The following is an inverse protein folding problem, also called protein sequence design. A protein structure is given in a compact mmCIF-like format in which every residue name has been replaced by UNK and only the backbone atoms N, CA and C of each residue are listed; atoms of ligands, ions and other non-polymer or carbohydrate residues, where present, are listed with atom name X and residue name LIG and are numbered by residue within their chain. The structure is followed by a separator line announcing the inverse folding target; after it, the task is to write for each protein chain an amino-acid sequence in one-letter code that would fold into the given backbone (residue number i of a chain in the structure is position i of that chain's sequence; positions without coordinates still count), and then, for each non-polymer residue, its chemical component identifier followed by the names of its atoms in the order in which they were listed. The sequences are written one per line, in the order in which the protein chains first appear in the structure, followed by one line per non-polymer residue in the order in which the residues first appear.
data_IF_505632909977
#
_entry.id   IF_505632909977
#
_cell.length_a   1.000
_cell.length_b   1.000
_cell.length_c   1.000
_cell.angle_alpha   90.00
_cell.angle_beta   90.00
_cell.angle_gamma   90.00
#
_symmetry.space_group_name_H-M   'P 1'
#
loop_
_entity.id
_entity.type
_entity.pdbx_description
1 polymer ?
#
# COMPACT_ATOMS: atom_id res chain seq x y z
N UNK A 1 -44.44 27.83 5.46
CA UNK A 1 -44.51 26.68 4.14
C UNK A 1 -43.26 26.86 4.18
N UNK A 2 -42.27 25.88 5.26
CA UNK A 2 -41.01 25.33 4.66
C UNK A 2 -40.63 24.43 3.43
N UNK A 3 -39.94 25.38 2.52
CA UNK A 3 -39.64 24.71 0.99
C UNK A 3 -38.04 23.93 1.94
N UNK A 4 -38.00 22.83 2.40
CA UNK A 4 -37.59 22.25 2.53
C UNK A 4 -36.60 21.17 1.69
N UNK A 5 -35.71 21.94 0.42
CA UNK A 5 -35.41 21.30 -1.21
C UNK A 5 -34.11 20.18 -0.27
N UNK A 6 -34.93 19.52 0.12
CA UNK A 6 -34.25 18.24 -0.17
C UNK A 6 -33.44 17.70 -1.63
N UNK A 7 -32.31 18.15 -1.45
CA UNK A 7 -31.20 18.02 -2.74
C UNK A 7 -30.93 16.24 -2.49
N UNK A 8 -31.74 15.52 -3.09
CA UNK A 8 -31.34 13.84 -3.39
C UNK A 8 -30.88 13.93 -4.21
N UNK A 9 -29.63 13.47 -4.65
CA UNK A 9 -28.89 13.00 -5.53
C UNK A 9 -30.08 11.81 -6.58
N UNK A 10 -30.14 13.34 -7.74
CA UNK A 10 -31.10 12.83 -9.19
C UNK A 10 -30.60 11.52 -9.77
N UNK A 11 -29.31 11.63 -9.95
CA UNK A 11 -28.87 9.93 -10.66
C UNK A 11 -29.02 9.16 -9.94
N UNK A 12 -28.54 9.30 -9.16
CA UNK A 12 -28.14 8.41 -7.59
C UNK A 12 -29.79 7.46 -7.11
N UNK A 13 -31.00 8.39 -7.78
CA UNK A 13 -32.20 7.46 -7.62
C UNK A 13 -32.75 6.66 -8.92
N UNK A 14 -32.11 6.62 -9.85
CA UNK A 14 -32.04 6.23 -11.05
C UNK A 14 -32.29 4.64 -11.18
N UNK A 15 -32.90 3.72 -11.68
CA UNK A 15 -32.83 2.17 -11.45
C UNK A 15 -31.21 1.75 -11.91
N UNK A 16 -31.28 0.63 -10.92
CA UNK A 16 -29.56 0.35 -11.61
C UNK A 16 -29.31 -0.02 -12.81
N UNK A 17 -30.17 -1.25 -13.54
CA UNK A 17 -29.88 -1.11 -14.67
C UNK A 17 -29.21 0.10 -16.12
N UNK A 18 -30.01 1.13 -15.00
CA UNK A 18 -30.19 2.64 -15.87
C UNK A 18 -28.38 3.19 -15.56
N UNK A 19 -28.10 2.85 -14.07
CA UNK A 19 -26.96 3.19 -13.55
C UNK A 19 -25.53 2.24 -14.38
N UNK A 20 -25.80 1.31 -14.56
CA UNK A 20 -24.61 -0.10 -15.24
C UNK A 20 -24.64 0.53 -16.47
N UNK A 21 -26.13 1.03 -16.90
CA UNK A 21 -25.81 1.49 -18.66
C UNK A 21 -25.22 2.65 -18.91
N UNK A 22 -25.21 3.71 -17.76
CA UNK A 22 -24.34 4.84 -17.51
C UNK A 22 -22.40 4.75 -17.94
N UNK A 23 -22.89 3.59 -16.86
CA UNK A 23 -21.20 3.18 -16.41
C UNK A 23 -20.34 2.85 -17.23
N UNK A 24 -20.99 1.91 -18.61
CA UNK A 24 -20.68 1.21 -19.73
C UNK A 24 -20.67 2.05 -20.72
N UNK A 25 -20.75 2.98 -21.11
CA UNK A 25 -20.54 4.18 -21.25
C UNK A 25 -19.00 4.98 -21.10
N UNK A 26 -18.50 4.90 -19.94
CA UNK A 26 -17.14 5.45 -19.12
C UNK A 26 -15.71 4.57 -19.64
N UNK A 27 -14.98 5.24 -19.75
CA UNK A 27 -13.58 4.89 -19.71
C UNK A 27 -13.10 4.09 -18.10
N UNK A 28 -12.40 3.24 -17.93
CA UNK A 28 -12.38 2.40 -16.96
C UNK A 28 -11.87 3.08 -15.87
N UNK A 29 -11.19 4.04 -16.02
CA UNK A 29 -10.42 5.17 -14.82
C UNK A 29 -11.81 5.73 -14.15
N UNK A 30 -12.43 6.45 -14.98
CA UNK A 30 -13.94 7.46 -15.08
C UNK A 30 -15.41 5.95 -14.01
N UNK A 31 -15.21 5.41 -14.98
CA UNK A 31 -16.11 4.12 -14.10
C UNK A 31 -15.93 3.38 -12.60
N UNK A 32 -14.15 3.18 -12.48
CA UNK A 32 -14.35 2.99 -11.10
C UNK A 32 -14.33 4.33 -10.28
N UNK A 33 -14.19 5.59 -10.83
CA UNK A 33 -14.65 6.35 -9.86
C UNK A 33 -16.02 7.08 -9.55
N UNK A 34 -16.89 6.70 -10.01
CA UNK A 34 -18.47 6.67 -9.78
C UNK A 34 -18.35 5.89 -8.52
N UNK A 35 -17.80 4.92 -8.04
CA UNK A 35 -17.69 4.48 -7.07
C UNK A 35 -17.67 5.36 -5.94
N UNK A 36 -16.87 6.64 -5.77
CA UNK A 36 -16.84 7.18 -5.03
C UNK A 36 -17.84 8.84 -4.86
N UNK A 37 -18.93 8.39 -5.76
CA UNK A 37 -20.36 9.27 -5.81
C UNK A 37 -21.19 8.84 -4.73
N UNK A 38 -21.67 7.53 -4.52
CA UNK A 38 -22.38 7.12 -3.54
C UNK A 38 -22.14 5.81 -3.27
N UNK A 39 -22.72 5.11 -1.41
CA UNK A 39 -22.50 3.51 -1.32
C UNK A 39 -23.01 2.96 -2.56
N UNK A 40 -24.28 3.41 -3.30
CA UNK A 40 -25.07 2.73 -4.63
C UNK A 40 -24.04 2.49 -5.91
N UNK A 41 -22.71 3.56 -6.11
CA UNK A 41 -22.03 3.42 -6.82
C UNK A 41 -21.14 2.08 -6.88
N UNK A 42 -20.85 1.63 -5.42
CA UNK A 42 -19.41 1.31 -5.29
C UNK A 42 -19.17 0.31 -6.51
N UNK A 43 -19.87 -0.86 -6.37
CA UNK A 43 -19.50 -1.71 -7.11
C UNK A 43 -20.52 -2.29 -8.38
N UNK A 44 -20.58 -0.96 -8.93
CA UNK A 44 -21.91 -1.22 -10.50
C UNK A 44 -21.39 -1.60 -11.51
N UNK A 45 -19.85 -1.20 -11.92
CA UNK A 45 -19.07 -1.38 -12.81
C UNK A 45 -18.75 -2.50 -12.83
N UNK A 46 -18.88 -3.08 -12.05
CA UNK A 46 -18.49 -4.87 -11.70
C UNK A 46 -19.51 -5.26 -12.56
N UNK A 47 -20.70 -5.08 -12.41
CA UNK A 47 -22.14 -5.81 -12.81
C UNK A 47 -22.06 -5.93 -14.21
N UNK A 48 -21.48 -5.50 -14.96
CA UNK A 48 -21.67 -5.71 -16.94
C UNK A 48 -20.84 -6.89 -16.66
N UNK A 49 -19.71 -7.92 -15.70
CA UNK A 49 -19.15 -8.44 -15.97
C UNK A 49 -19.70 -9.87 -16.71
N UNK A 50 -19.03 -10.44 -17.77
CA UNK A 50 -19.16 -12.05 -17.70
C UNK A 50 -19.04 -12.53 -17.06
N UNK A 51 -19.82 -13.26 -16.54
CA UNK A 51 -20.22 -14.47 -15.42
C UNK A 51 -20.12 -15.81 -16.14
N UNK A 52 -18.94 -16.43 -16.30
CA UNK A 52 -18.53 -17.74 -16.62
C UNK A 52 -18.70 -18.67 -15.66
N UNK A 53 -19.02 -20.01 -15.62
CA UNK A 53 -19.00 -21.02 -14.49
C UNK A 53 -17.88 -22.44 -15.47
N UNK A 54 -17.12 -22.49 -13.76
CA UNK A 54 -16.59 -23.96 -14.33
C UNK A 54 -15.67 -24.41 -13.21
N UNK A 55 -14.80 -25.08 -13.53
CA UNK A 55 -13.45 -25.77 -12.60
C UNK A 55 -13.03 -24.06 -12.31
N UNK A 56 -11.55 -24.08 -11.42
CA UNK A 56 -10.69 -23.81 -11.24
C UNK A 56 -9.87 -23.87 -12.90
N UNK A 57 -9.68 -24.98 -13.28
CA UNK A 57 -8.87 -25.41 -14.29
C UNK A 57 -9.39 -24.40 -15.87
N UNK A 58 -10.96 -24.36 -16.06
CA UNK A 58 -11.37 -24.15 -16.70
C UNK A 58 -11.53 -22.06 -16.87
N UNK A 59 -11.32 -21.44 -15.00
CA UNK A 59 -11.28 -20.04 -14.87
C UNK A 59 -9.83 -19.97 -15.40
N UNK A 60 -8.90 -20.82 -15.15
CA UNK A 60 -7.26 -20.70 -15.92
C UNK A 60 -7.48 -20.22 -17.38
N UNK A 61 -8.05 -21.27 -18.13
CA UNK A 61 -8.44 -21.12 -19.86
C UNK A 61 -8.70 -19.94 -19.80
N UNK A 62 -9.80 -19.52 -19.09
CA UNK A 62 -10.45 -18.51 -19.11
C UNK A 62 -9.57 -17.35 -19.07
N UNK A 63 -8.65 -16.71 -18.03
CA UNK A 63 -7.86 -15.87 -17.82
C UNK A 63 -6.54 -16.19 -18.69
N UNK A 64 -6.20 -17.21 -19.41
CA UNK A 64 -5.31 -17.47 -20.23
C UNK A 64 -5.98 -16.45 -21.44
N UNK A 65 -7.01 -16.86 -22.03
CA UNK A 65 -7.77 -16.61 -23.40
C UNK A 65 -7.93 -14.93 -23.27
N UNK A 66 -8.67 -15.03 -22.00
CA UNK A 66 -8.99 -13.40 -21.83
C UNK A 66 -7.11 -12.42 -22.21
N UNK A 67 -6.29 -12.58 -21.27
CA UNK A 67 -5.13 -12.37 -21.43
C UNK A 67 -4.68 -11.81 -23.13
N UNK A 68 -4.61 -13.34 -23.71
CA UNK A 68 -4.22 -13.23 -25.24
C UNK A 68 -4.81 -12.06 -26.01
N UNK A 69 -6.59 -12.38 -25.75
CA UNK A 69 -7.21 -11.02 -26.15
C UNK A 69 -7.15 -9.83 -26.04
N UNK A 70 -6.30 -9.65 -24.79
CA UNK A 70 -5.86 -8.14 -24.62
C UNK A 70 -4.45 -7.73 -25.05
N UNK A 71 -3.90 -8.94 -25.34
CA UNK A 71 -2.29 -8.81 -25.61
C UNK A 71 -2.50 -8.41 -27.30
N UNK A 72 -3.21 -8.64 -28.21
CA UNK A 72 -3.38 -8.52 -29.23
C UNK A 72 -4.30 -7.42 -30.24
N UNK A 73 -4.79 -6.35 -29.08
CA UNK A 73 -5.49 -5.51 -29.27
C UNK A 73 -5.67 -3.97 -29.91
N UNK A 74 -4.85 -3.64 -31.25
CA UNK A 74 -4.62 -2.33 -31.66
C UNK A 74 -5.43 -1.84 -31.21
N UNK A 75 -7.46 -1.82 -30.96
CA UNK A 75 -8.37 -1.39 -30.66
C UNK A 75 -8.79 -1.68 -29.07
N UNK A 76 -8.63 -0.54 -27.71
CA UNK A 76 -9.33 -1.01 -26.57
C UNK A 76 -10.69 -1.18 -26.55
N UNK A 77 -11.31 -2.71 -26.22
CA UNK A 77 -12.65 -2.62 -25.71
C UNK A 77 -12.86 -1.24 -24.53
N UNK A 78 -13.72 -0.88 -25.39
CA UNK A 78 -14.42 0.37 -24.12
C UNK A 78 -14.99 0.04 -23.07
N UNK A 79 -15.69 -1.64 -23.26
CA UNK A 79 -16.77 -2.08 -22.13
C UNK A 79 -16.37 -3.40 -21.28
N UNK A 80 -15.23 -4.19 -21.37
CA UNK A 80 -15.16 -5.55 -21.37
C UNK A 80 -13.85 -5.68 -20.66
N UNK A 81 -13.68 -4.99 -19.83
CA UNK A 81 -12.46 -5.03 -18.33
C UNK A 81 -12.27 -6.36 -17.45
N UNK A 82 -12.92 -6.98 -17.53
CA UNK A 82 -13.23 -8.29 -16.93
C UNK A 82 -14.50 -9.45 -16.39
N UNK A 83 -13.87 -10.75 -15.91
CA UNK A 83 -15.25 -11.39 -15.95
C UNK A 83 -15.34 -11.98 -14.71
N UNK A 84 -16.53 -12.50 -14.42
CA UNK A 84 -16.77 -12.90 -13.01
C UNK A 84 -16.99 -14.80 -13.37
N UNK A 85 -15.83 -15.55 -12.80
CA UNK A 85 -15.97 -16.68 -12.80
C UNK A 85 -16.14 -17.36 -11.61
N UNK A 86 -17.32 -18.03 -11.35
CA UNK A 86 -18.39 -18.79 -10.46
C UNK A 86 -18.15 -19.80 -10.80
N UNK A 87 -17.17 -20.25 -9.50
CA UNK A 87 -16.49 -22.02 -9.17
C UNK A 87 -17.43 -22.77 -8.16
N UNK A 88 -18.90 -22.39 -7.87
CA UNK A 88 -20.06 -22.94 -7.53
C UNK A 88 -19.95 -22.90 -5.89
N UNK A 89 -20.91 -23.29 -5.15
CA UNK A 89 -21.15 -22.89 -3.88
C UNK A 89 -21.05 -21.68 -3.15
N UNK A 90 -21.58 -20.48 -4.46
CA UNK A 90 -21.69 -19.37 -3.78
C UNK A 90 -20.08 -18.55 -3.77
N UNK A 91 -18.95 -18.94 -4.08
CA UNK A 91 -17.44 -18.90 -4.44
C UNK A 91 -17.25 -18.02 -5.75
N UNK A 92 -16.94 -17.14 -6.21
CA UNK A 92 -16.80 -16.19 -7.36
C UNK A 92 -14.92 -15.93 -7.56
N UNK A 93 -14.42 -15.85 -8.46
CA UNK A 93 -13.29 -15.03 -8.88
C UNK A 93 -14.04 -13.83 -9.55
N UNK A 94 -12.94 -12.81 -9.12
CA UNK A 94 -13.28 -11.80 -9.97
C UNK A 94 -12.13 -11.41 -10.75
N UNK A 95 -11.83 -11.32 -12.40
CA UNK A 95 -10.77 -11.06 -12.75
C UNK A 95 -10.92 -9.91 -13.37
N UNK A 96 -9.63 -8.69 -13.25
CA UNK A 96 -10.33 -7.17 -14.31
C UNK A 96 -8.69 -7.22 -15.06
N UNK A 97 -8.60 -6.59 -16.22
CA UNK A 97 -7.37 -5.64 -16.58
C UNK A 97 -7.70 -4.62 -16.53
N UNK A 98 -6.55 -3.59 -15.95
CA UNK A 98 -6.73 -2.30 -16.64
C UNK A 98 -6.18 -1.71 -17.77
N UNK A 99 -6.03 -0.78 -18.46
CA UNK A 99 -6.11 -0.38 -19.61
C UNK A 99 -4.34 -0.33 -19.48
N UNK A 100 -3.39 -0.21 -18.34
CA UNK A 100 -1.99 0.25 -18.05
C UNK A 100 -1.26 -1.45 -17.85
N UNK A 101 -2.15 -2.50 -17.97
CA UNK A 101 -1.40 -3.74 -18.39
C UNK A 101 -1.56 -4.62 -16.93
N UNK A 102 -2.65 -3.51 -15.83
CA UNK A 102 -2.42 -4.33 -14.31
C UNK A 102 -3.49 -5.62 -14.47
N UNK A 103 -3.33 -6.67 -13.94
CA UNK A 103 -4.10 -8.05 -14.25
C UNK A 103 -4.37 -8.15 -12.72
N UNK A 104 -5.46 -7.72 -12.04
CA UNK A 104 -6.10 -7.84 -10.68
C UNK A 104 -6.89 -9.51 -10.71
N UNK A 105 -6.69 -10.11 -10.08
CA UNK A 105 -7.19 -11.21 -9.29
C UNK A 105 -8.05 -11.61 -8.06
N UNK A 106 -9.16 -11.19 -7.78
CA UNK A 106 -9.97 -11.21 -6.88
C UNK A 106 -10.57 -12.27 -6.33
N UNK A 107 -10.30 -12.96 -5.40
CA UNK A 107 -10.79 -13.80 -4.51
C UNK A 107 -11.54 -13.55 -3.52
N UNK A 108 -11.64 -12.31 -2.89
CA UNK A 108 -12.69 -12.18 -1.87
C UNK A 108 -14.25 -12.68 -1.71
N UNK A 109 -14.21 -12.76 -2.87
CA UNK A 109 -16.08 -13.50 -2.95
C UNK A 109 -15.18 -15.18 -2.94
N UNK A 110 -14.29 -15.78 -2.54
CA UNK A 110 -14.09 -17.26 -2.53
C UNK A 110 -14.81 -17.78 -1.40
N UNK A 111 -15.74 -18.68 -0.61
CA UNK A 111 -15.29 -19.27 0.57
C UNK A 111 -14.57 -20.39 0.74
N UNK A 112 -13.77 -20.63 1.85
CA UNK A 112 -12.33 -20.84 2.16
C UNK A 112 -13.05 -22.31 2.75
N UNK A 113 -13.43 -22.79 2.23
CA UNK A 113 -13.68 -24.37 2.42
C UNK A 113 -13.09 -25.44 2.03
N UNK A 114 -11.81 -24.93 1.00
CA UNK A 114 -10.65 -25.62 0.88
C UNK A 114 -9.18 -25.48 0.75
N UNK A 115 -8.12 -26.11 1.14
CA UNK A 115 -6.85 -25.45 0.24
C UNK A 115 -6.75 -25.49 -0.92
N UNK A 116 -7.21 -24.44 -1.83
CA UNK A 116 -6.71 -24.40 -3.11
C UNK A 116 -5.41 -24.89 -3.52
N UNK A 117 -4.91 -25.67 -4.08
CA UNK A 117 -3.50 -25.24 -4.83
C UNK A 117 -3.15 -24.25 -5.41
N UNK A 118 -2.97 -22.98 -5.56
CA UNK A 118 -3.03 -21.77 -6.04
C UNK A 118 -1.16 -22.04 -6.99
N UNK A 119 -0.57 -23.48 -6.20
CA UNK A 119 0.50 -23.44 -6.96
C UNK A 119 0.14 -24.01 -8.44
N UNK A 120 -0.68 -25.07 -8.41
CA UNK A 120 -1.38 -25.63 -9.32
C UNK A 120 -1.37 -24.62 -11.34
N UNK A 121 -1.90 -23.43 -10.29
CA UNK A 121 -2.17 -22.33 -11.14
C UNK A 121 -0.80 -22.76 -12.26
N UNK A 122 0.20 -23.02 -12.07
CA UNK A 122 1.93 -22.23 -12.65
C UNK A 122 2.81 -23.49 -13.01
N UNK A 123 2.15 -24.67 -12.70
CA UNK A 123 2.76 -25.71 -13.36
C UNK A 123 2.45 -26.13 -14.91
N UNK A 124 1.89 -25.36 -15.83
CA UNK A 124 1.72 -25.08 -17.16
C UNK A 124 2.96 -24.99 -17.75
N UNK A 125 3.70 -24.32 -16.98
CA UNK A 125 5.96 -24.66 -17.99
C UNK A 125 6.42 -25.64 -16.99
N UNK A 126 6.14 -26.45 -17.23
CA UNK A 126 6.67 -27.79 -16.67
C UNK A 126 8.16 -27.42 -16.43
N UNK A 127 8.71 -27.00 -15.26
CA UNK A 127 10.23 -27.55 -15.03
C UNK A 127 10.21 -29.17 -14.66
N UNK A 128 10.73 -29.50 -15.80
CA UNK A 128 11.58 -30.87 -15.96
C UNK A 128 12.43 -31.01 -14.87
N UNK A 129 11.65 -31.83 -13.74
CA UNK A 129 12.61 -32.16 -12.72
C UNK A 129 11.99 -33.24 -11.99
N UNK A 130 12.37 -34.81 -12.08
CA UNK A 130 11.89 -35.94 -12.13
C UNK A 130 11.11 -36.19 -10.25
N UNK A 131 10.09 -36.00 -10.24
CA UNK A 131 9.47 -36.52 -9.11
C UNK A 131 8.72 -37.69 -9.41
N UNK A 132 8.90 -38.66 -9.21
CA UNK A 132 8.22 -40.28 -9.71
C UNK A 132 6.64 -40.03 -9.10
N UNK A 133 6.57 -39.46 -8.13
CA UNK A 133 5.00 -39.36 -7.32
C UNK A 133 4.08 -38.00 -8.23
N UNK A 134 4.75 -37.25 -9.26
CA UNK A 134 3.66 -36.49 -10.05
C UNK A 134 3.23 -37.66 -10.89
N UNK A 135 4.34 -38.42 -11.71
CA UNK A 135 4.17 -39.51 -12.94
C UNK A 135 2.72 -40.07 -12.39
N UNK A 136 2.79 -40.66 -11.36
CA UNK A 136 1.74 -41.77 -10.86
C UNK A 136 0.50 -40.79 -10.48
N UNK A 137 0.25 -39.26 -10.09
CA UNK A 137 -1.02 -39.01 -9.33
C UNK A 137 -1.85 -38.95 -11.39
N UNK A 138 -1.10 -38.29 -11.97
CA UNK A 138 -1.49 -37.77 -13.63
C UNK A 138 -1.80 -39.46 -14.30
N UNK A 139 -1.32 -40.34 -13.96
CA UNK A 139 -1.52 -42.13 -14.41
C UNK A 139 -2.92 -42.52 -13.92
N UNK A 140 -3.35 -41.97 -12.49
CA UNK A 140 -4.16 -43.06 -12.04
C UNK A 140 -5.97 -42.10 -12.27
N UNK A 141 -5.63 -40.94 -12.89
CA UNK A 141 -6.96 -40.62 -13.47
C UNK A 141 -6.43 -40.30 -15.07
N UNK A 142 -7.51 -40.99 -15.56
CA UNK A 142 -7.80 -41.08 -17.40
C UNK A 142 -8.26 -39.77 -17.56
N UNK A 143 -7.27 -39.06 -17.80
CA UNK A 143 -7.43 -37.34 -18.64
C UNK A 143 -6.51 -38.12 -19.42
N UNK A 144 -6.89 -38.16 -21.07
CA UNK A 144 -7.30 -37.69 -22.17
C UNK A 144 -7.12 -36.54 -22.55
N UNK A 145 -5.73 -35.95 -21.98
CA UNK A 145 -5.69 -34.97 -22.47
C UNK A 145 -4.91 -34.74 -24.14
N UNK A 146 -5.80 -34.39 -24.84
CA UNK A 146 -4.89 -33.80 -25.81
C UNK A 146 -4.54 -32.25 -25.55
N UNK A 147 -3.12 -32.76 -25.31
CA UNK A 147 -2.37 -31.60 -24.77
C UNK A 147 -2.28 -30.70 -26.67
N UNK A 148 -2.53 -29.31 -26.61
CA UNK A 148 -1.80 -28.47 -27.59
C UNK A 148 -0.50 -27.56 -26.65
N UNK A 149 0.30 -27.95 -27.16
CA UNK A 149 1.50 -27.68 -26.41
C UNK A 149 1.31 -26.05 -26.18
N UNK A 150 1.24 -25.51 -25.25
CA UNK A 150 1.59 -24.03 -24.95
C UNK A 150 2.81 -24.14 -25.39
N UNK A 151 2.66 -23.00 -26.72
CA UNK A 151 3.62 -21.80 -26.33
C UNK A 151 4.01 -20.84 -25.20
N UNK A 152 5.18 -20.74 -25.07
CA UNK A 152 5.97 -19.89 -24.27
C UNK A 152 4.99 -18.63 -23.83
N UNK A 153 4.02 -18.70 -23.33
CA UNK A 153 2.91 -17.00 -23.29
C UNK A 153 3.77 -16.26 -22.73
N UNK A 154 4.24 -14.88 -23.40
CA UNK A 154 4.83 -13.56 -22.92
C UNK A 154 3.65 -12.74 -22.87
N UNK A 155 2.88 -13.27 -21.75
CA UNK A 155 2.15 -12.22 -21.35
C UNK A 155 2.18 -11.03 -20.89
N UNK A 156 2.04 -10.18 -21.24
CA UNK A 156 2.31 -8.67 -21.65
C UNK A 156 2.11 -7.85 -20.61
N UNK A 157 1.99 -8.32 -19.03
CA UNK A 157 1.35 -8.04 -17.78
C UNK A 157 2.24 -7.25 -17.11
N UNK A 158 2.08 -5.76 -16.68
CA UNK A 158 3.07 -4.94 -16.14
C UNK A 158 2.55 -4.97 -14.57
N UNK A 159 1.44 -5.21 -13.89
CA UNK A 159 0.94 -5.03 -12.54
C UNK A 159 0.18 -6.08 -12.55
N UNK A 160 0.78 -7.25 -11.49
CA UNK A 160 0.36 -8.01 -10.93
C UNK A 160 -0.34 -8.08 -9.28
N UNK A 161 -2.23 -7.43 -8.90
CA UNK A 161 -2.39 -7.45 -8.24
C UNK A 161 -3.97 -8.97 -7.68
N UNK A 162 -3.09 -9.52 -6.62
CA UNK A 162 -3.30 -10.74 -6.04
C UNK A 162 -4.23 -10.51 -4.31
N UNK A 163 -5.39 -10.58 -4.97
CA UNK A 163 -6.40 -10.49 -3.38
C UNK A 163 -7.12 -11.08 -3.03
N UNK A 164 -6.79 -11.53 -1.54
CA UNK A 164 -7.79 -12.64 -1.07
C UNK A 164 -7.61 -13.80 -1.46
N UNK A 165 -6.04 -14.37 -1.95
CA UNK A 165 -5.84 -15.43 -2.31
C UNK A 165 -5.74 -16.11 -0.77
N UNK A 166 -6.22 -17.35 -0.77
CA UNK A 166 -5.93 -18.74 0.06
C UNK A 166 -5.16 -19.54 -0.05
N UNK A 167 -3.97 -19.85 0.75
CA UNK A 167 -2.88 -20.56 0.80
C UNK A 167 -1.68 -20.02 -0.44
N UNK A 168 -1.63 -19.13 -0.63
CA UNK A 168 -0.80 -18.51 -1.74
C UNK A 168 1.12 -18.33 -0.51
N UNK A 169 1.60 -19.94 -1.61
CA UNK A 169 3.10 -19.76 -1.08
C UNK A 169 3.90 -19.21 -1.74
N UNK A 170 5.03 -19.11 -1.11
CA UNK A 170 6.26 -18.18 -1.77
C UNK A 170 6.82 -18.60 -3.14
N UNK A 171 6.52 -19.84 -3.87
CA UNK A 171 6.12 -21.14 -4.82
C UNK A 171 5.84 -20.58 -5.66
N UNK A 172 4.52 -20.65 -5.53
CA UNK A 172 3.67 -19.92 -6.43
C UNK A 172 4.24 -18.20 -6.93
N UNK A 173 4.15 -17.59 -6.16
CA UNK A 173 4.75 -16.10 -6.33
C UNK A 173 5.57 -16.30 -7.07
N UNK A 174 6.55 -17.25 -6.91
CA UNK A 174 8.11 -17.19 -7.59
C UNK A 174 7.80 -17.46 -9.13
N UNK A 175 7.13 -18.21 -9.34
CA UNK A 175 6.89 -19.00 -10.53
C UNK A 175 5.97 -18.28 -11.16
N UNK A 176 4.74 -16.78 -11.02
CA UNK A 176 4.07 -15.96 -11.31
C UNK A 176 5.04 -15.42 -11.74
N UNK A 177 6.29 -14.40 -11.13
CA UNK A 177 7.17 -13.48 -11.24
C UNK A 177 8.05 -13.98 -12.80
N UNK A 178 8.25 -15.27 -12.70
CA UNK A 178 9.09 -15.79 -13.86
C UNK A 178 8.15 -16.00 -15.46
N UNK A 179 7.00 -16.54 -14.81
CA UNK A 179 6.11 -16.20 -16.29
C UNK A 179 5.57 -14.82 -16.89
N UNK A 180 5.52 -13.91 -15.57
CA UNK A 180 5.29 -12.48 -16.21
C UNK A 180 6.70 -11.78 -16.60
N UNK A 181 7.45 -11.85 -17.44
CA UNK A 181 8.97 -11.54 -17.63
C UNK A 181 8.64 -9.87 -17.74
N UNK A 182 7.79 -8.98 -18.12
CA UNK A 182 7.66 -8.09 -18.39
C UNK A 182 6.88 -7.26 -16.58
N UNK A 183 6.98 -8.29 -15.67
CA UNK A 183 6.33 -7.99 -14.24
C UNK A 183 7.31 -6.45 -13.78
N UNK A 184 6.46 -4.89 -13.82
CA UNK A 184 7.25 -4.16 -12.72
C UNK A 184 6.62 -4.20 -11.18
N UNK A 185 5.36 -4.46 -11.01
CA UNK A 185 4.79 -4.17 -9.85
C UNK A 185 3.89 -5.65 -9.55
N UNK A 186 4.11 -6.21 -7.96
CA UNK A 186 3.50 -6.66 -7.67
C UNK A 186 2.82 -6.62 -6.42
N UNK A 187 1.40 -6.68 -6.09
CA UNK A 187 0.63 -6.22 -4.95
C UNK A 187 0.29 -7.51 -4.41
N UNK A 188 -0.02 -8.07 -3.40
CA UNK A 188 -0.39 -8.79 -2.64
C UNK A 188 -1.63 -8.42 -1.48
N UNK A 189 -2.75 -8.25 -1.21
CA UNK A 189 -3.45 -7.81 -0.09
C UNK A 189 -4.38 -8.90 0.65
N UNK A 190 -4.47 -9.23 1.71
CA UNK A 190 -5.03 -9.75 2.40
C UNK A 190 -5.09 -11.32 2.13
N UNK A 191 -3.91 -12.40 1.68
CA UNK A 191 -3.49 -13.48 1.03
C UNK A 191 -3.28 -14.21 2.52
N UNK A 192 -4.07 -15.42 3.05
CA UNK A 192 -3.77 -16.03 3.89
C UNK A 192 -2.91 -17.65 3.28
N UNK A 193 -1.98 -18.18 4.30
CA UNK A 193 -1.21 -19.50 3.70
C UNK A 193 0.16 -18.76 3.88
N UNK A 194 0.15 -17.52 3.59
CA UNK A 194 1.94 -17.05 3.71
C UNK A 194 2.61 -16.71 4.69
N UNK A 195 3.53 -17.60 5.21
CA UNK A 195 4.26 -17.56 6.39
C UNK A 195 5.62 -16.61 5.95
N UNK A 196 6.40 -17.28 5.34
CA UNK A 196 7.45 -16.48 4.31
C UNK A 196 7.28 -16.10 3.08
N UNK A 197 7.50 -15.08 2.52
CA UNK A 197 7.88 -14.84 1.41
C UNK A 197 9.11 -14.36 0.64
N UNK A 198 9.60 -15.05 -0.47
CA UNK A 198 10.89 -15.07 -0.68
C UNK A 198 11.21 -14.57 -2.21
N UNK A 199 11.77 -13.53 -2.62
CA UNK A 199 11.58 -12.94 -3.77
C UNK A 199 12.75 -12.76 -4.73
N UNK A 200 13.44 -13.56 -5.42
CA UNK A 200 14.10 -13.37 -6.16
C UNK A 200 14.45 -12.71 -7.69
N UNK A 201 14.33 -11.09 -7.20
CA UNK A 201 14.47 -10.10 -8.48
C UNK A 201 15.60 -10.09 -9.19
N UNK A 202 16.58 -10.92 -9.06
CA UNK A 202 17.84 -10.49 -9.78
C UNK A 202 17.63 -11.00 -10.94
N UNK A 203 16.60 -11.32 -11.72
CA UNK A 203 16.29 -12.15 -13.03
C UNK A 203 15.06 -11.35 -13.26
N UNK A 204 14.32 -10.68 -12.35
CA UNK A 204 12.90 -9.85 -12.64
C UNK A 204 13.19 -8.15 -12.95
N UNK A 205 12.29 -7.70 -13.80
CA UNK A 205 12.07 -6.33 -13.85
C UNK A 205 11.45 -5.89 -12.95
N UNK A 206 10.93 -6.23 -11.93
CA UNK A 206 10.14 -6.04 -10.74
C UNK A 206 10.79 -4.43 -9.66
N UNK A 207 10.13 -3.74 -9.87
CA UNK A 207 10.23 -2.38 -9.64
C UNK A 207 9.67 -1.93 -8.12
N UNK A 208 8.34 -2.41 -8.05
CA UNK A 208 7.40 -2.12 -6.95
C UNK A 208 6.88 -3.36 -6.23
N UNK A 209 7.17 -3.55 -5.27
CA UNK A 209 6.49 -4.27 -4.02
C UNK A 209 5.59 -4.07 -3.49
N UNK A 210 4.10 -4.29 -3.45
CA UNK A 210 3.04 -3.95 -2.05
C UNK A 210 2.39 -5.49 -1.57
N UNK A 211 2.86 -5.34 0.05
CA UNK A 211 1.97 -6.39 0.90
C UNK A 211 1.04 -5.94 1.56
N UNK A 212 0.03 -6.01 1.99
CA UNK A 212 -1.20 -5.54 2.44
C UNK A 212 -1.76 -6.56 3.09
N UNK A 213 -2.05 -6.35 4.59
CA UNK A 213 -2.87 -6.99 5.69
C UNK A 213 -2.51 -8.66 5.46
N UNK A 214 -2.02 -9.33 5.13
CA UNK A 214 -1.48 -10.64 5.11
C UNK A 214 -0.58 -10.93 6.28
N UNK A 215 -1.81 -11.26 7.59
CA UNK A 215 -1.87 -11.48 8.65
C UNK A 215 -0.74 -12.53 9.51
N UNK A 216 -0.37 -13.85 8.25
CA UNK A 216 0.15 -14.76 8.61
C UNK A 216 1.69 -14.57 7.95
N UNK A 217 1.86 -14.09 7.41
CA UNK A 217 3.09 -13.46 7.31
C UNK A 217 4.41 -13.55 8.35
N UNK A 218 5.52 -13.95 8.64
CA UNK A 218 6.56 -13.74 9.72
C UNK A 218 7.40 -13.26 8.60
N UNK A 219 7.80 -13.82 8.09
CA UNK A 219 9.47 -13.45 6.89
C UNK A 219 8.95 -12.48 5.70
N UNK A 220 10.26 -11.62 5.76
CA UNK A 220 10.44 -11.03 4.07
C UNK A 220 12.03 -11.07 3.48
N UNK A 221 12.03 -12.06 2.54
CA UNK A 221 13.42 -11.95 1.68
C UNK A 221 12.65 -11.84 0.40
N UNK A 222 13.59 -10.56 0.04
CA UNK A 222 13.66 -9.85 -1.28
C UNK A 222 15.47 -9.76 -1.69
N UNK A 223 15.93 -10.35 -2.59
CA UNK A 223 17.27 -10.21 -3.76
C UNK A 223 16.72 -9.59 -4.44
N UNK A 224 17.44 -8.59 -5.14
CA UNK A 224 17.38 -7.42 -6.28
C UNK A 224 17.22 -6.45 -6.20
N UNK A 225 18.57 -5.57 -7.15
CA UNK A 225 18.76 -4.22 -7.15
C UNK A 225 18.15 -3.09 -7.82
N UNK A 226 17.11 -3.80 -8.64
CA UNK A 226 15.64 -2.74 -9.20
C UNK A 226 14.97 -2.61 -8.91
N UNK A 227 14.53 -2.90 -7.13
CA UNK A 227 13.57 -2.61 -6.42
C UNK A 227 13.32 -1.26 -6.04
N UNK A 228 12.23 -0.18 -6.41
CA UNK A 228 12.93 0.87 -6.16
C UNK A 228 11.10 1.59 -5.30
N UNK A 229 10.36 0.90 -5.22
CA UNK A 229 9.33 0.47 -4.03
C UNK A 229 9.15 -0.45 -3.53
N UNK A 230 8.66 -0.05 -1.77
CA UNK A 230 8.43 -1.18 -1.38
C UNK A 230 7.35 -0.51 -0.22
N UNK A 231 5.94 -1.56 -0.15
CA UNK A 231 4.82 -0.86 0.65
C UNK A 231 4.60 -1.84 1.51
N UNK A 232 4.49 -1.93 2.68
CA UNK A 232 4.25 -3.17 3.76
C UNK A 232 3.02 -2.63 4.79
N UNK A 233 2.20 -2.96 5.04
CA UNK A 233 0.96 -3.01 6.03
C UNK A 233 1.06 -4.07 6.38
N UNK A 234 0.85 -4.53 7.57
CA UNK A 234 0.82 -5.95 8.32
C UNK A 234 1.38 -6.36 9.80
N UNK A 235 1.41 -6.99 10.74
CA UNK A 235 2.67 -7.24 11.84
C UNK A 235 3.48 -7.25 11.19
N UNK A 236 4.55 -6.63 12.27
CA UNK A 236 6.22 -6.85 12.28
C UNK A 236 6.62 -8.01 11.74
N UNK A 237 7.31 -8.08 10.76
CA UNK A 237 8.27 -9.12 10.14
C UNK A 237 9.38 -9.20 9.96
N UNK A 238 10.21 -10.43 10.22
CA UNK A 238 11.26 -10.66 10.23
C UNK A 238 11.60 -10.20 8.26
N UNK A 239 12.70 -8.85 7.97
CA UNK A 239 13.42 -8.82 6.84
C UNK A 239 14.48 -8.82 6.84
N UNK A 240 14.76 -10.04 5.71
CA UNK A 240 16.00 -10.47 5.58
C UNK A 240 16.35 -9.85 3.94
N UNK A 241 17.18 -9.35 3.94
CA UNK A 241 17.77 -8.22 2.45
C UNK A 241 18.61 -8.40 2.41
N UNK A 242 19.20 -9.78 1.53
CA UNK A 242 20.59 -10.20 1.07
C UNK A 242 21.20 -10.08 -0.13
N UNK A 243 22.32 -9.49 -0.12
CA UNK A 243 23.35 -9.80 -1.25
C UNK A 243 24.32 -10.60 -0.93
N UNK A 244 24.40 -11.47 -1.28
CA UNK A 244 25.67 -12.40 -1.14
C UNK A 244 25.57 -13.33 0.23
N UNK A 245 26.70 -13.83 0.42
CA UNK A 245 27.13 -14.88 1.83
C UNK A 245 27.34 -13.99 2.72
N UNK A 246 27.15 -14.63 4.31
CA UNK A 246 27.03 -13.59 5.40
C UNK A 246 28.57 -13.94 6.20
N UNK A 247 29.55 -14.17 5.29
CA UNK A 247 30.85 -14.49 5.87
C UNK A 247 31.92 -13.30 5.75
N UNK A 248 31.70 -12.41 4.69
CA UNK A 248 32.63 -11.29 4.73
C UNK A 248 32.00 -9.38 5.20
N UNK A 249 30.92 -9.69 5.56
CA UNK A 249 30.79 -8.27 6.51
C UNK A 249 31.22 -7.77 7.13
N UNK A 250 32.23 -8.00 8.01
CA UNK A 250 33.23 -7.17 8.76
C UNK A 250 34.28 -6.07 7.65
N UNK A 251 34.73 -6.52 7.12
CA UNK A 251 35.46 -5.69 5.89
C UNK A 251 34.92 -4.83 4.81
N UNK A 252 33.69 -5.04 3.94
CA UNK A 252 33.30 -4.13 2.90
C UNK A 252 31.57 -3.55 3.02
N UNK A 253 31.36 -2.81 4.02
CA UNK A 253 30.04 -2.31 3.81
C UNK A 253 29.78 -1.33 2.73
N UNK A 254 30.56 -1.08 1.65
CA UNK A 254 30.35 0.00 0.25
C UNK A 254 30.19 -0.32 -0.70
N UNK A 255 29.91 -1.42 -1.24
CA UNK A 255 29.66 -1.94 -2.54
C UNK A 255 28.59 -2.70 -2.70
N UNK A 256 27.11 -1.91 -3.51
CA UNK A 256 26.08 -2.56 -3.62
C UNK A 256 25.13 -2.87 -2.54
N UNK A 257 24.99 -1.43 -1.95
CA UNK A 257 23.46 -1.33 -1.16
C UNK A 257 22.76 -0.19 -2.20
N UNK A 258 21.79 -0.99 -2.86
CA UNK A 258 20.81 0.11 -3.36
C UNK A 258 19.49 0.40 -2.52
N UNK A 259 19.14 1.64 -2.99
CA UNK A 259 18.37 2.31 -1.91
C UNK A 259 16.74 2.39 -2.47
N UNK A 260 16.03 2.26 -1.91
CA UNK A 260 14.51 2.45 -2.07
C UNK A 260 14.31 4.10 -2.38
N UNK A 261 13.64 4.20 -3.66
CA UNK A 261 12.83 5.63 -3.47
C UNK A 261 11.70 6.12 -3.11
N UNK A 262 10.68 5.05 -2.90
CA UNK A 262 9.33 4.89 -2.23
C UNK A 262 9.48 3.84 -0.88
N UNK A 263 9.33 4.13 0.50
CA UNK A 263 9.06 3.13 1.30
C UNK A 263 7.49 3.29 1.99
N UNK A 264 7.19 2.34 2.29
CA UNK A 264 5.92 2.51 3.34
C UNK A 264 5.99 1.34 4.36
N UNK A 265 6.31 1.81 5.74
CA UNK A 265 6.68 0.62 6.53
C UNK A 265 5.54 0.90 7.92
N UNK A 266 3.85 0.38 7.41
CA UNK A 266 3.05 0.76 7.80
C UNK A 266 2.46 -0.94 9.09
N UNK A 267 3.79 -1.02 10.15
CA UNK A 267 3.69 -1.91 10.93
C UNK A 267 2.68 -2.27 11.74
N UNK A 268 0.90 -2.82 11.73
CA UNK A 268 0.17 -3.09 12.63
C UNK A 268 0.41 -3.55 13.72
N UNK A 269 -0.59 -3.75 14.71
CA UNK A 269 -0.64 -4.08 16.53
C UNK A 269 0.68 -3.84 16.79
N UNK A 270 1.54 -3.00 16.73
CA UNK A 270 2.11 -2.26 17.43
C UNK A 270 4.10 -3.33 17.79
N UNK A 271 4.44 -2.92 18.73
CA UNK A 271 5.60 -3.09 19.41
C UNK A 271 5.57 -5.01 20.40
N UNK A 272 4.06 -5.74 20.08
CA UNK A 272 4.10 -6.34 20.63
C UNK A 272 4.89 -7.74 20.99
N UNK A 273 5.06 -8.43 22.09
CA UNK A 273 6.62 -8.74 22.32
C UNK A 273 7.12 -10.18 21.93
N UNK A 274 8.48 -9.86 21.50
CA UNK A 274 8.98 -11.05 21.89
C UNK A 274 10.70 -11.19 20.96
N UNK A 275 10.84 -10.80 19.74
CA UNK A 275 11.82 -10.28 18.58
C UNK A 275 11.97 -9.02 17.56
N UNK A 276 11.23 -7.68 18.47
CA UNK A 276 11.93 -6.27 17.96
C UNK A 276 13.12 -6.36 17.51
N UNK A 277 14.28 -6.60 18.40
CA UNK A 277 15.82 -6.71 18.04
C UNK A 277 16.50 -7.64 17.21
N UNK A 278 15.58 -9.05 16.59
CA UNK A 278 15.80 -9.92 16.10
C UNK A 278 15.07 -9.86 14.71
N UNK A 279 14.28 -9.16 14.57
CA UNK A 279 13.69 -9.48 13.29
C UNK A 279 13.82 -8.72 11.73
N UNK A 280 15.45 -8.47 12.00
CA UNK A 280 15.80 -8.47 10.51
C UNK A 280 15.65 -6.57 10.41
N UNK A 281 15.26 -5.81 11.08
CA UNK A 281 14.91 -4.16 10.81
C UNK A 281 16.35 -3.10 10.22
N UNK A 282 17.77 -4.07 11.27
CA UNK A 282 18.77 -2.98 10.15
C UNK A 282 18.64 -3.33 8.90
N UNK A 283 18.50 -4.40 8.19
CA UNK A 283 18.57 -4.91 6.78
C UNK A 283 17.73 -3.96 6.15
N UNK A 284 16.47 -3.42 6.41
CA UNK A 284 15.59 -2.78 5.90
C UNK A 284 15.92 -1.57 6.21
N UNK A 285 16.04 -1.03 7.01
CA UNK A 285 16.73 0.43 8.16
C UNK A 285 17.66 1.12 6.77
N UNK A 286 18.57 0.85 6.82
CA UNK A 286 19.83 0.91 5.25
C UNK A 286 19.44 1.12 4.37
N UNK A 287 18.36 0.45 3.52
CA UNK A 287 17.65 0.58 2.38
C UNK A 287 16.74 1.57 1.91
N UNK A 288 15.95 2.48 3.72
CA UNK A 288 15.05 3.07 3.37
C UNK A 288 15.74 4.68 3.63
N UNK A 289 16.95 5.03 4.47
CA UNK A 289 17.70 5.65 4.58
C UNK A 289 17.90 7.17 3.73
N UNK A 290 17.38 6.85 1.80
CA UNK A 290 18.02 7.23 1.15
C UNK A 290 16.30 7.48 0.42
N UNK A 291 15.40 6.98 0.96
CA UNK A 291 14.23 7.24 0.44
C UNK A 291 13.21 9.00 -0.01
N UNK A 292 12.79 9.11 -0.99
CA UNK A 292 12.60 10.16 -1.34
C UNK A 292 10.97 10.70 -0.94
N UNK A 293 10.51 9.26 -0.95
CA UNK A 293 8.98 8.90 0.15
C UNK A 293 8.95 8.20 1.24
N UNK A 294 8.48 8.43 2.34
CA UNK A 294 8.53 7.32 3.12
C UNK A 294 7.04 7.43 3.95
N UNK A 295 6.24 6.40 4.35
CA UNK A 295 5.21 6.32 5.62
C UNK A 295 6.11 5.17 6.84
N UNK A 296 5.82 6.11 7.41
CA UNK A 296 6.02 5.23 8.91
C UNK A 296 5.81 5.16 10.36
N UNK A 297 5.42 4.25 10.99
CA UNK A 297 4.45 4.69 12.51
C UNK A 297 5.38 5.07 13.63
N UNK A 298 5.02 6.08 14.35
CA UNK A 298 5.50 6.52 15.40
C UNK A 298 6.24 5.36 16.13
N UNK A 299 5.43 4.57 16.78
CA UNK A 299 6.33 3.57 17.47
C UNK A 299 7.43 2.70 16.44
N UNK A 300 7.09 2.66 15.55
CA UNK A 300 8.56 1.82 14.79
C UNK A 300 9.77 3.27 14.88
N UNK A 301 9.55 4.44 14.61
CA UNK A 301 10.68 5.42 15.17
C UNK A 301 10.89 5.32 16.74
N UNK A 302 10.32 5.22 17.73
CA UNK A 302 10.62 4.91 19.05
C UNK A 302 11.02 3.86 19.34
N UNK A 303 10.88 2.49 18.68
CA UNK A 303 10.81 1.23 19.61
C UNK A 303 12.28 1.09 18.80
N UNK A 304 12.40 1.17 16.91
CA UNK A 304 13.38 0.50 15.98
C UNK A 304 14.44 1.01 15.55
N UNK A 305 13.83 2.79 15.61
CA UNK A 305 15.41 3.86 14.78
C UNK A 305 15.80 4.19 15.81
N UNK A 306 15.26 5.07 16.93
CA UNK A 306 15.71 5.92 17.84
C UNK A 306 16.32 5.27 18.72
N UNK A 307 16.56 4.18 18.96
CA UNK A 307 17.69 3.88 20.42
C UNK A 307 18.66 2.80 19.61
N UNK A 308 18.48 2.72 17.82
CA UNK A 308 19.41 2.32 17.47
C UNK A 308 20.35 3.79 16.88
N UNK A 309 20.15 5.28 16.77
CA UNK A 309 21.02 6.22 16.57
C UNK A 309 21.75 6.05 17.64
N UNK A 310 23.07 6.70 17.34
CA UNK A 310 24.53 6.48 17.97
C UNK A 310 24.21 8.13 18.73
N UNK A 311 24.78 8.02 19.96
CA UNK A 311 24.85 9.48 20.96
C UNK A 311 25.74 9.96 20.11
N UNK A 312 25.65 11.41 20.34
CA UNK A 312 26.43 12.28 19.63
C UNK A 312 27.94 11.98 20.31
N UNK A 313 29.25 12.05 19.39
CA UNK A 313 29.31 13.48 18.44
C UNK A 313 29.48 12.33 17.12
N UNK A 314 28.77 10.95 16.71
CA UNK A 314 29.07 10.01 15.82
C UNK A 314 27.95 10.28 15.04
N UNK A 315 28.21 11.66 13.59
CA UNK A 315 27.32 12.13 12.81
C UNK A 315 26.62 11.19 12.36
N UNK A 316 24.83 11.35 12.35
CA UNK A 316 23.60 11.13 11.35
C UNK A 316 23.53 12.37 10.16
N UNK A 317 24.70 12.67 9.45
CA UNK A 317 24.32 14.14 8.64
C UNK A 317 23.90 13.52 7.44
N UNK A 318 23.32 11.91 7.26
CA UNK A 318 22.91 11.37 5.95
C UNK A 318 21.51 10.61 5.83
N UNK A 319 21.54 10.38 7.24
CA UNK A 319 19.98 9.79 7.47
C UNK A 319 18.71 10.56 6.63
N UNK A 320 18.02 10.17 6.06
CA UNK A 320 16.70 10.76 5.24
C UNK A 320 16.58 11.81 4.79
N UNK A 321 18.04 12.53 4.46
CA UNK A 321 18.87 13.70 3.89
C UNK A 321 17.75 13.93 2.46
N UNK A 322 17.20 12.81 1.70
CA UNK A 322 16.47 13.34 -0.03
C UNK A 322 15.30 13.19 0.50
N UNK A 323 14.36 12.65 1.95
CA UNK A 323 13.07 12.67 2.05
C UNK A 323 12.25 14.08 1.98
N UNK A 324 11.54 14.06 0.48
CA UNK A 324 10.53 15.35 0.65
C UNK A 324 9.68 15.22 0.82
N UNK A 325 8.99 13.88 1.27
CA UNK A 325 7.64 13.50 1.52
C UNK A 325 7.50 12.49 2.96
N UNK A 326 6.86 12.66 4.03
CA UNK A 326 6.91 12.05 5.14
C UNK A 326 5.31 12.01 5.24
N UNK A 327 4.83 10.70 5.64
CA UNK A 327 3.82 10.27 6.03
C UNK A 327 3.54 9.41 7.25
N UNK A 328 3.60 10.39 8.02
CA UNK A 328 3.38 9.89 9.81
C UNK A 328 1.94 9.29 10.15
N UNK A 329 2.16 8.37 10.36
CA UNK A 329 0.93 7.33 11.28
C UNK A 329 1.07 7.26 13.10
N UNK A 330 0.02 7.95 13.46
CA UNK A 330 -0.05 8.01 14.96
C UNK A 330 -0.89 7.31 15.14
N UNK A 331 -0.76 7.18 16.82
CA UNK A 331 -2.15 6.23 17.30
C UNK A 331 -2.50 7.44 18.74
N UNK A 332 -3.56 7.74 19.03
CA UNK A 332 -3.68 8.90 20.01
C UNK A 332 -5.14 8.29 20.62
N UNK A 333 -4.99 7.18 21.96
CA UNK A 333 -5.91 7.35 22.90
C UNK A 333 -5.57 8.23 24.13
N UNK A 334 -4.49 8.72 24.35
CA UNK A 334 -4.14 9.59 25.07
C UNK A 334 -3.41 11.10 24.71
N UNK A 335 -3.57 12.25 25.77
CA UNK A 335 -2.79 13.23 25.20
C UNK A 335 -1.51 13.48 24.51
N UNK A 336 -2.08 14.05 23.09
CA UNK A 336 -1.33 13.62 22.21
C UNK A 336 0.39 14.29 22.26
N UNK A 337 1.10 13.59 22.09
CA UNK A 337 2.54 14.09 22.24
C UNK A 337 3.39 13.81 20.75
N UNK A 338 3.77 15.22 20.44
CA UNK A 338 4.50 15.36 19.12
C UNK A 338 6.21 14.99 18.93
N UNK A 339 6.68 14.52 20.65
CA UNK A 339 8.07 14.55 20.62
C UNK A 339 8.78 13.93 19.37
N UNK A 340 7.79 12.75 19.39
CA UNK A 340 8.58 11.36 18.42
C UNK A 340 8.74 11.98 17.01
N UNK A 341 7.47 12.94 16.30
CA UNK A 341 7.73 13.69 15.41
C UNK A 341 8.45 14.55 14.90
N UNK A 342 8.89 15.59 16.16
CA UNK A 342 9.90 16.90 15.89
C UNK A 342 11.14 15.73 15.71
N UNK A 343 11.63 14.80 16.99
CA UNK A 343 12.62 14.07 16.53
C UNK A 343 12.60 13.90 15.30
N UNK A 344 12.25 12.48 14.83
CA UNK A 344 12.31 12.54 13.39
C UNK A 344 12.56 13.55 12.00
N UNK A 345 11.45 14.52 11.84
CA UNK A 345 11.46 15.37 11.73
C UNK A 345 12.57 16.29 11.18
N UNK A 346 13.78 16.40 12.75
CA UNK A 346 14.96 16.87 12.21
C UNK A 346 16.33 16.35 11.92
N UNK A 347 15.97 14.61 11.55
CA UNK A 347 16.65 14.33 10.25
C UNK A 347 16.39 14.62 8.93
N UNK A 348 15.26 15.29 8.56
CA UNK A 348 14.96 15.30 7.32
C UNK A 348 15.19 16.92 6.50
N UNK A 349 16.45 17.12 6.50
CA UNK A 349 16.61 18.61 5.77
C UNK A 349 15.77 18.96 4.45
N UNK A 350 15.36 18.29 3.52
CA UNK A 350 14.92 18.69 2.50
C UNK A 350 13.21 18.12 2.48
N UNK A 351 12.67 18.27 3.33
CA UNK A 351 11.26 18.11 3.54
C UNK A 351 10.28 18.87 3.24
N UNK A 352 9.38 18.91 2.09
CA UNK A 352 8.62 19.27 1.26
C UNK A 352 6.85 19.12 1.90
N UNK A 353 6.64 18.35 1.82
CA UNK A 353 5.18 17.59 2.63
C UNK A 353 5.35 16.50 3.64
N UNK A 354 4.42 16.67 4.58
CA UNK A 354 4.04 16.01 5.60
C UNK A 354 2.50 15.85 5.91
N UNK A 355 2.44 14.58 5.80
CA UNK A 355 1.00 13.81 6.09
C UNK A 355 1.22 13.35 7.60
N UNK A 356 -0.03 13.84 8.45
CA UNK A 356 -0.26 13.36 9.49
C UNK A 356 -1.89 12.37 9.75
N UNK A 357 -1.34 11.42 9.92
CA UNK A 357 -2.87 10.86 10.32
C UNK A 357 -2.52 9.72 12.00
N UNK A 358 -3.73 10.31 12.51
CA UNK A 358 -3.61 9.75 13.70
C UNK A 358 -4.78 8.50 13.28
N UNK A 359 -4.21 6.79 13.70
CA UNK A 359 -5.21 6.29 13.32
C UNK A 359 -5.58 5.51 14.32
N UNK A 360 -6.60 5.18 14.83
CA UNK A 360 -6.96 4.58 16.57
C UNK A 360 -6.51 2.94 16.38
N UNK A 361 -6.75 2.25 15.15
CA UNK A 361 -6.42 1.27 14.39
C UNK A 361 -5.41 0.75 14.16
N UNK A 362 -4.61 1.72 14.22
CA UNK A 362 -2.94 1.66 13.56
C UNK A 362 -2.51 0.72 14.46
N UNK A 363 -2.31 0.55 15.67
CA UNK A 363 -1.74 -0.39 16.82
C UNK A 363 -1.98 -0.21 18.01
N UNK A 364 -1.96 -1.55 18.77
CA UNK A 364 -2.35 -1.53 20.55
C UNK A 364 -0.81 -1.39 20.97
N UNK A 365 -0.74 -0.32 21.76
CA UNK A 365 -0.28 -0.11 22.84
C UNK A 365 -0.19 -1.24 23.79
N UNK A 366 0.76 -2.06 24.33
CA UNK A 366 0.69 -2.88 25.37
C UNK A 366 1.69 -2.38 26.23
N UNK A 367 1.47 -1.26 27.79
CA UNK A 367 1.99 -0.97 28.79
C UNK A 367 3.15 -0.03 28.55
N UNK A 368 3.14 1.38 29.20
CA UNK A 368 4.06 1.86 30.19
C UNK A 368 5.57 1.26 29.59
N UNK A 369 6.14 1.59 29.02
CA UNK A 369 7.74 1.55 28.61
C UNK A 369 7.75 2.88 28.32
N UNK A 370 8.02 3.77 29.10
CA UNK A 370 8.38 5.41 28.68
C UNK A 370 9.69 5.56 28.69
N UNK A 371 10.05 4.71 27.44
CA UNK A 371 11.15 5.49 26.53
C UNK A 371 10.61 6.80 26.53
N UNK A 372 11.29 7.91 26.98
CA UNK A 372 11.32 8.85 26.60
C UNK A 372 11.92 9.29 25.52
N UNK A 373 11.59 9.69 24.11
CA UNK A 373 12.53 9.92 23.32
C UNK A 373 13.44 11.20 23.64
N UNK A 374 14.57 10.63 24.22
CA UNK A 374 15.93 11.53 23.96
C UNK A 374 15.85 12.49 22.79
N UNK A 375 14.76 13.78 23.39
CA UNK A 375 14.97 14.86 22.13
C UNK A 375 16.41 14.49 21.42
N UNK A 376 16.29 14.41 20.61
CA UNK A 376 17.36 14.64 19.40
C UNK A 376 17.89 16.22 19.00
N UNK A 377 18.89 16.92 19.99
CA UNK A 377 19.46 17.83 19.61
C UNK A 377 19.32 18.82 18.44
N UNK A 378 19.18 19.75 18.43
CA UNK A 378 19.54 20.77 16.65
C UNK A 378 20.67 20.18 15.81
N UNK A 379 20.17 19.77 15.03
CA UNK A 379 21.00 19.18 13.81
C UNK A 379 21.17 20.16 12.49
N UNK A 380 19.87 20.81 12.21
CA UNK A 380 20.05 21.70 11.05
C UNK A 380 18.17 22.05 11.32
N UNK A 381 18.13 23.53 10.35
CA UNK A 381 17.42 23.89 10.07
C UNK A 381 16.56 23.95 9.28
N UNK A 382 15.25 23.51 9.28
CA UNK A 382 14.07 22.83 8.14
C UNK A 382 13.62 23.97 7.72
N UNK A 383 14.00 24.24 6.00
CA UNK A 383 13.33 25.27 5.42
C UNK A 383 12.54 25.16 4.39
N UNK A 384 12.58 23.60 3.77
CA UNK A 384 11.54 23.59 2.60
C UNK A 384 10.06 23.47 2.73
N UNK A 385 9.55 22.71 3.73
CA UNK A 385 8.74 22.53 4.31
C UNK A 385 7.31 23.17 3.68
N UNK A 386 6.27 22.74 2.89
CA UNK A 386 5.04 23.29 1.93
C UNK A 386 3.92 23.21 1.96
N UNK A 387 3.78 22.02 3.07
CA UNK A 387 2.21 21.63 2.86
C UNK A 387 2.25 20.70 4.18
N UNK A 388 1.82 20.57 4.93
CA UNK A 388 1.35 19.96 6.06
C UNK A 388 -0.24 19.90 6.08
N UNK A 389 -0.64 18.17 5.81
CA UNK A 389 -1.75 17.89 6.00
C UNK A 389 -2.14 17.13 7.53
N UNK A 390 -3.02 17.49 8.25
CA UNK A 390 -3.91 17.07 9.40
C UNK A 390 -5.02 16.02 9.30
N UNK A 391 -5.00 14.73 9.69
CA UNK A 391 -6.39 13.91 9.53
C UNK A 391 -6.33 12.96 11.12
N UNK A 392 -7.37 12.79 11.00
CA UNK A 392 -7.74 12.06 12.25
C UNK A 392 -7.85 12.52 14.05
N UNK A 393 -7.60 14.13 14.04
CA UNK A 393 -6.92 14.33 15.65
C UNK A 393 -8.49 14.59 16.56
N UNK A 394 -8.14 14.55 17.58
CA UNK A 394 -9.72 14.54 18.25
C UNK A 394 -10.34 15.57 18.19
N UNK A 395 -9.77 16.70 18.00
CA UNK A 395 -10.03 18.33 17.78
C UNK A 395 -9.64 19.29 17.54
N UNK A 396 -10.16 20.44 17.01
CA UNK A 396 -9.32 21.73 16.16
C UNK A 396 -7.97 21.68 17.49
N UNK A 397 -8.40 22.10 18.84
CA UNK A 397 -7.26 22.97 19.67
C UNK A 397 -5.88 21.48 19.68
N UNK A 398 -6.12 20.47 18.88
CA UNK A 398 -4.67 19.81 19.12
C UNK A 398 -4.11 19.62 17.85
N UNK A 399 -5.24 20.18 16.71
CA UNK A 399 -4.14 20.57 15.63
C UNK A 399 -3.68 21.63 15.55
N UNK A 400 -4.21 23.09 16.05
CA UNK A 400 -3.77 24.03 16.25
C UNK A 400 -2.60 23.95 17.15
N UNK A 401 -2.41 23.20 17.99
CA UNK A 401 -1.49 22.76 19.36
C UNK A 401 -0.09 22.65 18.28
N UNK A 402 -0.13 21.37 17.46
CA UNK A 402 0.52 21.22 16.61
C UNK A 402 1.10 21.23 15.45
N UNK A 403 0.67 22.68 14.62
CA UNK A 403 0.26 23.50 13.91
C UNK A 403 1.43 24.72 14.37
N UNK A 404 1.10 25.07 15.44
CA UNK A 404 2.25 26.33 16.48
C UNK A 404 3.77 25.43 16.66
N UNK A 405 3.44 24.48 17.33
CA UNK A 405 4.79 23.37 17.44
C UNK A 405 5.45 23.62 16.04
N UNK A 406 5.24 23.00 14.74
CA UNK A 406 6.25 23.17 13.92
C UNK A 406 6.31 24.23 13.52
N UNK A 407 5.15 25.54 12.97
CA UNK A 407 5.85 26.33 13.01
C UNK A 407 6.74 27.50 13.80
N UNK A 408 7.24 26.43 14.90
CA UNK A 408 8.33 26.94 15.91
C UNK A 408 9.78 26.10 15.48
N UNK A 409 9.56 24.76 14.42
CA UNK A 409 10.86 24.31 14.59
C UNK A 409 11.28 24.41 12.67
N UNK A 410 10.47 24.88 11.86
CA UNK A 410 10.49 25.04 10.65
C UNK A 410 10.58 26.97 10.58
N UNK A 411 11.85 27.23 9.23
CA UNK A 411 12.17 28.62 9.36
C UNK A 411 11.32 29.47 8.18
N UNK A 412 10.38 28.35 7.59
CA UNK A 412 9.16 28.74 6.86
C UNK A 412 8.04 28.89 7.58
N UNK A 413 6.65 29.10 7.07
CA UNK A 413 5.42 28.92 7.21
C UNK A 413 4.92 28.25 6.31
N UNK A 414 4.50 26.93 6.13
CA UNK A 414 3.56 26.23 5.37
C UNK A 414 2.23 26.40 5.54
N UNK A 415 1.53 25.72 4.18
CA UNK A 415 0.32 25.58 4.14
C UNK A 415 -0.28 24.68 5.07
N UNK A 416 -1.16 24.84 6.45
CA UNK A 416 -1.29 23.34 7.27
C UNK A 416 -3.21 23.30 6.87
N UNK A 417 -3.33 22.36 6.28
CA UNK A 417 -4.57 21.66 5.76
C UNK A 417 -4.89 20.67 6.80
N UNK A 418 -5.94 20.48 7.07
CA UNK A 418 -6.73 19.61 7.75
C UNK A 418 -8.02 18.89 7.45
N UNK A 419 -8.77 17.51 7.09
CA UNK A 419 -9.55 16.76 6.76
C UNK A 419 -10.69 17.35 7.18
N UNK A 420 -11.82 17.74 5.73
CA UNK A 420 -13.00 18.64 6.03
C UNK A 420 -14.37 17.32 6.00
N UNK A 421 -15.40 17.43 6.87
CA UNK A 421 -16.48 16.59 6.57
C UNK A 421 -17.16 16.76 5.62
N UNK A 422 -17.16 17.91 4.82
CA UNK A 422 -17.31 18.60 3.50
C UNK A 422 -17.20 17.74 2.26
N UNK A 423 -17.76 16.94 1.38
CA UNK A 423 -17.17 16.87 -0.14
C UNK A 423 -16.56 17.73 -0.58
N UNK A 424 -15.75 17.51 -1.29
CA UNK A 424 -14.21 18.86 -1.89
C UNK A 424 -14.29 19.82 -1.39
N UNK A 425 -14.53 19.65 0.01
CA UNK A 425 -13.38 20.74 0.81
C UNK A 425 -12.30 20.27 1.78
N UNK A 426 -11.52 20.98 2.32
CA UNK A 426 -10.19 20.88 3.16
C UNK A 426 -10.56 22.15 4.24
N UNK A 427 -9.85 21.59 5.20
CA UNK A 427 -10.46 22.88 6.40
C UNK A 427 -8.47 23.46 6.41
N UNK A 428 -8.81 25.00 6.01
CA UNK A 428 -7.38 25.34 5.60
C UNK A 428 -7.07 26.52 7.43
N UNK A 429 -5.66 26.36 7.81
CA UNK A 429 -5.54 26.99 9.11
C UNK A 429 -4.89 28.26 8.92
N UNK A 430 -5.75 29.43 8.96
CA UNK A 430 -5.75 31.16 8.53
C UNK A 430 -5.01 31.95 10.33
N UNK A 431 -4.41 32.49 9.77
CA UNK A 431 -4.51 33.67 11.29
C UNK A 431 -5.34 34.83 11.15
N UNK A 432 -5.97 34.97 12.42
CA UNK A 432 -7.12 35.84 12.02
C UNK A 432 -6.70 37.00 12.96
N UNK A 433 -6.41 38.40 11.70
CA UNK A 433 -6.32 39.96 12.43
C UNK A 433 -6.91 39.96 13.70
N UNK A 434 -8.41 40.05 13.94
CA UNK A 434 -9.28 40.58 14.87
C UNK A 434 -8.98 39.76 16.17
N UNK A 435 -8.51 38.60 16.45
CA UNK A 435 -8.40 38.07 17.71
C UNK A 435 -6.67 38.04 17.97
N UNK A 436 -6.17 38.96 17.55
CA UNK A 436 -4.82 39.31 17.98
C UNK A 436 -4.63 40.27 18.84
N UNK A 437 -6.51 41.14 19.06
CA UNK A 437 -6.63 42.23 19.72
C UNK A 437 -7.54 41.56 21.07
N UNK A 438 -7.44 40.55 20.88
CA UNK A 438 -8.42 40.00 22.41
C UNK A 438 -7.67 38.67 23.09
N UNK A 439 -7.71 39.09 24.38
CA UNK A 439 -6.81 38.47 25.62
C UNK A 439 -7.63 37.24 25.08
N UNK A 440 -6.74 36.51 25.65
CA UNK A 440 -6.81 34.66 25.40
C UNK A 440 -7.38 34.30 24.67
N UNK A 441 -7.65 34.82 23.37
CA UNK A 441 -8.44 33.85 22.21
C UNK A 441 -7.00 33.52 21.25
N UNK A 442 -6.99 32.05 20.99
CA UNK A 442 -6.05 31.26 19.39
C UNK A 442 -5.66 32.57 18.89
N UNK A 443 -5.06 33.33 17.84
CA UNK A 443 -5.04 33.95 16.78
C UNK A 443 -5.40 32.91 15.44
N UNK A 444 -4.98 32.02 15.52
CA UNK A 444 -5.57 30.48 14.54
C UNK A 444 -6.92 30.21 14.42
N UNK A 445 -7.26 29.99 13.55
CA UNK A 445 -8.49 29.05 13.62
C UNK A 445 -8.25 28.13 11.90
N UNK A 446 -9.15 27.34 11.80
CA UNK A 446 -9.09 26.75 10.68
C UNK A 446 -10.55 27.33 9.89
N UNK A 447 -10.97 27.44 9.02
CA UNK A 447 -11.71 27.65 7.66
C UNK A 447 -12.10 26.93 6.75
N UNK A 448 -13.36 26.41 6.19
CA UNK A 448 -13.40 25.72 5.87
C UNK A 448 -13.13 25.59 4.00
N UNK A 449 -13.01 25.39 3.35
CA UNK A 449 -12.44 26.36 1.58
C UNK A 449 -12.64 24.97 0.51
N UNK A 450 -13.18 25.61 -0.16
CA UNK A 450 -13.43 24.17 -1.79
C UNK A 450 -12.56 24.32 -2.44
N UNK A 451 -12.18 23.19 -2.47
CA UNK A 451 -10.94 23.18 -3.47
C UNK A 451 -10.62 22.58 -4.95
N UNK A 452 -10.38 23.49 -5.96
CA UNK A 452 -10.87 22.48 -7.27
C UNK A 452 -10.03 21.09 -7.69
N UNK A 453 -8.87 21.94 -6.81
CA UNK A 453 -7.64 20.58 -7.17
C UNK A 453 -7.23 19.36 -5.91
N UNK A 454 -8.29 19.00 -5.26
CA UNK A 454 -8.17 18.55 -4.06
C UNK A 454 -7.31 17.32 -4.22
N UNK A 455 -6.52 17.16 -4.79
CA UNK A 455 -5.50 15.97 -5.23
C UNK A 455 -4.05 16.11 -4.99
N UNK A 456 -3.86 17.87 -5.45
CA UNK A 456 -2.91 18.19 -5.02
C UNK A 456 -2.05 18.78 -3.90
N UNK A 457 -3.17 19.14 -2.88
CA UNK A 457 -2.92 19.09 -1.09
C UNK A 457 -2.95 17.80 -0.69
N UNK A 458 -4.47 16.82 -0.90
CA UNK A 458 -4.59 15.90 -0.20
C UNK A 458 -4.29 14.56 -1.78
N UNK A 459 -3.34 14.24 -1.86
CA UNK A 459 -3.41 12.96 -2.27
C UNK A 459 -3.16 11.65 -1.55
N UNK A 460 -4.26 11.12 -2.54
CA UNK A 460 -4.92 9.56 -1.70
C UNK A 460 -3.27 8.38 -1.69
N UNK A 461 -3.14 8.06 -0.85
CA UNK A 461 -2.22 7.10 0.08
C UNK A 461 -2.93 5.60 0.26
N UNK A 462 -2.37 4.57 -0.08
CA UNK A 462 -2.48 3.24 0.20
C UNK A 462 -2.89 3.09 2.02
N UNK A 463 -2.57 3.30 2.70
CA UNK A 463 -1.91 3.85 3.81
C UNK A 463 -3.33 4.06 4.52
N UNK A 464 -4.56 5.16 3.80
CA UNK A 464 -5.78 5.69 4.00
C UNK A 464 -6.47 5.10 3.49
N UNK A 465 -6.27 4.02 3.17
CA UNK A 465 -7.55 3.20 2.07
C UNK A 465 -8.38 2.36 3.53
N UNK A 466 -9.85 2.32 3.42
CA UNK A 466 -10.69 2.35 4.27
C UNK A 466 -11.06 0.55 4.14
#
# INVERSE_FOLDING_TARGET
MDFEQRNGDTISSLPEDILCHIISFLPFKSAVQTSFLSTRWKDLWKKNFLVLKGTMDDAFIAISSFLNEFSDQSHQPTSNWGFQFNLGRGSSLSVTVEPDKALHLDFSNVKHEFPWRFDCWLEINGSSYNDWFDFWWLHYRNCQIHTPQPSPFTFKVKSLHLISVSYLSSRAISSMISNFKLLESLTIKKCNGLRSLHIKAGDSGLKKLTILDCQQLESLHFKGYNLQSLRYRGRLVCFQCGDGDSSFFWFWPWFNSFWLDDAMLDFRQGPAYNSIFSCGFKSILHRIKGVKSLTLCKWVFEALICPILPSPPFCWERGFHQLTELWWIDYSKERYNSNALISFLKLCSRLRRLYITIDPKSYRRTNKNNNSVKVITRLQSLEDLKVVKLEGFPNEKVEIMLAKRLKQEFNVEPVIVAKSNYLNCVRLLVKSPDDLLKEGKDPYKFIETRVEHLYDLCPQHVHMGF
#
